data_IF_439591147565
#
_entry.id   IF_439591147565
#
_cell.length_a   1.000
_cell.length_b   1.000
_cell.length_c   1.000
_cell.angle_alpha   90.00
_cell.angle_beta   90.00
_cell.angle_gamma   90.00
#
_symmetry.space_group_name_H-M   'P 1'
#
loop_
_entity.id
_entity.type
_entity.pdbx_description
1 polymer ?
#
# COMPACT_ATOMS: atom_id res chain seq x y z
N UNK A 1 -20.64 31.05 5.10
CA UNK A 1 -19.62 30.46 5.98
C UNK A 1 -19.24 29.09 6.01
N UNK A 2 -18.64 28.34 5.03
CA UNK A 2 -18.20 26.91 4.99
C UNK A 2 -16.94 26.76 5.56
N UNK A 3 -16.82 26.25 6.75
CA UNK A 3 -15.68 25.18 7.03
C UNK A 3 -15.71 24.96 8.65
N UNK A 4 -16.48 24.21 9.34
CA UNK A 4 -15.69 23.84 10.64
C UNK A 4 -16.34 22.64 10.99
N UNK A 5 -15.98 21.25 10.28
CA UNK A 5 -16.10 20.19 10.45
C UNK A 5 -14.93 19.92 11.70
N UNK A 6 -14.93 20.63 12.69
CA UNK A 6 -13.92 20.31 13.66
C UNK A 6 -14.45 19.14 14.66
N UNK A 7 -14.43 17.90 13.84
CA UNK A 7 -14.56 16.65 14.41
C UNK A 7 -13.80 16.68 15.62
N UNK A 8 -13.94 16.33 16.87
CA UNK A 8 -12.80 16.40 17.97
C UNK A 8 -12.97 15.22 17.74
N UNK A 9 -11.01 14.74 17.62
CA UNK A 9 -10.57 13.39 17.35
C UNK A 9 -10.71 12.72 18.49
N UNK A 10 -10.99 11.44 18.59
CA UNK A 10 -12.10 10.60 20.08
C UNK A 10 -11.07 10.92 20.71
N UNK A 11 -11.19 10.64 22.21
CA UNK A 11 -9.92 10.41 23.31
C UNK A 11 -9.69 9.26 23.66
N UNK A 12 -8.53 9.28 22.82
CA UNK A 12 -7.18 7.78 23.05
C UNK A 12 -7.88 7.35 24.54
N UNK A 13 -8.01 7.87 25.48
CA UNK A 13 -8.26 7.42 27.02
C UNK A 13 -9.77 7.14 27.39
N UNK A 14 -10.68 7.78 26.63
CA UNK A 14 -11.69 7.34 27.47
C UNK A 14 -12.83 6.45 25.58
N UNK A 15 -12.22 6.48 24.99
CA UNK A 15 -13.19 5.45 23.65
C UNK A 15 -11.50 4.85 22.64
N UNK A 16 -11.08 4.12 23.37
CA UNK A 16 -9.63 3.71 22.55
C UNK A 16 -9.90 2.71 21.44
N UNK A 17 -11.02 1.63 21.73
CA UNK A 17 -11.53 1.06 20.34
C UNK A 17 -11.71 2.12 19.08
N UNK A 18 -13.20 3.24 19.79
CA UNK A 18 -12.67 4.29 18.45
C UNK A 18 -12.07 4.63 17.57
N UNK A 19 -11.12 5.05 18.70
CA UNK A 19 -10.05 5.95 18.75
C UNK A 19 -8.94 5.36 17.61
N UNK A 20 -8.73 3.66 18.09
CA UNK A 20 -7.82 2.91 17.04
C UNK A 20 -9.03 2.63 15.96
N UNK A 21 -10.21 2.49 15.84
CA UNK A 21 -10.71 2.28 14.61
C UNK A 21 -10.63 3.47 13.18
N UNK A 22 -10.78 4.69 14.08
CA UNK A 22 -10.42 5.85 13.08
C UNK A 22 -9.17 5.98 12.62
N UNK A 23 -8.27 5.92 13.78
CA UNK A 23 -6.69 5.66 13.01
C UNK A 23 -6.68 4.70 11.70
N UNK A 24 -7.22 3.60 11.66
CA UNK A 24 -7.10 2.15 11.14
C UNK A 24 -8.12 3.04 9.65
N UNK A 25 -9.07 3.51 9.60
CA UNK A 25 -9.80 3.94 8.76
C UNK A 25 -9.13 5.02 7.94
N UNK A 26 -8.47 5.64 8.36
CA UNK A 26 -7.50 6.93 8.07
C UNK A 26 -5.76 6.49 7.10
N UNK A 27 -5.50 5.19 7.38
CA UNK A 27 -4.09 4.31 7.65
C UNK A 27 -4.77 3.74 5.80
N UNK A 28 -6.00 3.12 5.91
CA UNK A 28 -6.69 2.55 4.94
C UNK A 28 -6.78 3.64 3.50
N UNK A 29 -7.18 4.46 3.78
CA UNK A 29 -7.28 6.12 3.00
C UNK A 29 -5.44 6.35 2.87
N UNK A 30 -4.75 6.15 3.24
CA UNK A 30 -3.18 6.77 3.01
C UNK A 30 -3.16 5.73 1.85
N UNK A 31 -3.77 4.26 2.02
CA UNK A 31 -2.91 3.11 1.17
C UNK A 31 -3.54 3.02 -0.26
N UNK A 32 -4.83 3.43 0.26
CA UNK A 32 -5.64 3.90 -1.79
C UNK A 32 -4.56 4.93 -1.86
N UNK A 33 -3.95 5.97 -1.80
CA UNK A 33 -3.39 6.79 -2.16
C UNK A 33 -1.88 6.59 -2.43
N UNK A 34 -1.53 5.13 -2.28
CA UNK A 34 -0.43 4.90 -2.63
C UNK A 34 0.53 5.41 -2.05
N UNK A 35 0.18 6.01 -0.41
CA UNK A 35 1.34 6.45 0.07
C UNK A 35 2.75 5.55 0.86
N UNK A 36 3.60 6.24 0.90
CA UNK A 36 4.42 5.50 1.97
C UNK A 36 3.93 5.11 3.57
N UNK A 37 4.59 4.46 4.31
CA UNK A 37 4.31 4.78 5.64
C UNK A 37 4.85 5.75 6.04
N UNK A 38 6.35 6.53 6.08
CA UNK A 38 6.23 7.77 6.52
C UNK A 38 5.39 8.41 5.68
N UNK A 39 5.05 8.80 4.71
CA UNK A 39 4.07 9.67 3.93
C UNK A 39 2.88 9.68 4.82
N UNK A 40 2.15 8.50 5.19
CA UNK A 40 0.88 8.40 6.37
C UNK A 40 1.53 8.74 7.36
N UNK A 41 2.53 8.77 7.98
CA UNK A 41 2.50 9.19 9.40
C UNK A 41 2.73 10.33 9.25
N UNK A 42 3.14 10.93 8.65
CA UNK A 42 3.58 12.43 8.37
C UNK A 42 2.02 13.22 8.14
N UNK A 43 1.89 12.84 6.95
CA UNK A 43 -0.16 13.28 6.61
C UNK A 43 -1.05 13.06 7.76
N UNK A 44 -0.78 12.13 8.36
CA UNK A 44 -1.92 11.90 9.73
C UNK A 44 -1.52 12.74 11.20
N UNK A 45 0.08 13.08 10.85
CA UNK A 45 0.07 13.84 12.11
C UNK A 45 -0.28 15.51 11.94
N UNK A 46 0.04 16.16 10.85
CA UNK A 46 -0.51 17.50 10.32
C UNK A 46 -1.48 17.62 9.53
N UNK A 47 -2.43 16.63 8.87
CA UNK A 47 -3.73 17.04 8.46
C UNK A 47 -4.84 16.58 10.07
N UNK A 48 -4.57 15.24 10.97
CA UNK A 48 -5.37 14.82 11.42
C UNK A 48 -4.93 14.92 12.94
N UNK A 49 -3.69 15.50 13.53
CA UNK A 49 -3.37 15.84 14.99
C UNK A 49 -3.30 14.35 15.40
N UNK A 50 -2.66 13.55 14.64
CA UNK A 50 -2.83 12.08 15.77
C UNK A 50 -0.83 11.72 15.84
N UNK A 51 -0.79 11.23 17.14
CA UNK A 51 0.56 11.38 17.21
C UNK A 51 1.35 10.07 16.55
N UNK A 52 2.64 10.38 15.99
CA UNK A 52 2.98 9.94 15.14
C UNK A 52 3.05 8.24 15.55
N UNK A 53 3.66 8.34 16.90
CA UNK A 53 4.05 6.93 17.22
C UNK A 53 2.88 6.07 17.35
N UNK A 54 1.33 6.32 17.15
CA UNK A 54 -0.13 5.60 17.18
C UNK A 54 0.28 5.39 16.29
N UNK A 55 -0.26 6.15 15.28
CA UNK A 55 0.18 5.83 13.38
C UNK A 55 0.82 4.83 13.41
N UNK A 56 2.26 4.40 13.47
CA UNK A 56 3.32 3.75 13.54
C UNK A 56 2.50 2.60 14.24
N UNK A 57 2.31 2.36 15.54
CA UNK A 57 1.92 1.22 15.87
C UNK A 57 0.64 0.76 15.40
N UNK A 58 -0.08 1.22 15.16
CA UNK A 58 -1.87 0.40 14.46
C UNK A 58 -0.87 0.13 12.71
N UNK A 59 -0.18 1.09 12.53
CA UNK A 59 0.41 0.43 11.24
C UNK A 59 1.06 -0.75 11.26
N UNK A 60 1.78 -1.03 12.09
CA UNK A 60 2.64 -2.17 12.39
C UNK A 60 2.37 -3.41 12.34
N UNK A 61 0.89 -3.12 13.34
CA UNK A 61 0.09 -4.61 14.05
C UNK A 61 -0.71 -4.61 12.39
N UNK A 62 -1.33 -3.76 11.57
CA UNK A 62 -2.07 -4.45 10.64
C UNK A 62 -0.96 -5.00 9.81
N UNK A 63 0.16 -4.91 9.45
CA UNK A 63 1.22 -5.86 8.49
C UNK A 63 1.55 -6.39 9.28
N UNK A 64 1.14 -6.82 10.67
CA UNK A 64 1.18 -8.29 10.84
C UNK A 64 0.18 -9.26 10.60
N UNK A 65 -0.83 -8.87 10.72
CA UNK A 65 -2.24 -9.43 10.37
C UNK A 65 -2.73 -9.19 8.98
N UNK A 66 -2.03 -8.56 8.29
CA UNK A 66 -2.51 -8.51 6.98
C UNK A 66 -1.01 -8.78 5.38
N UNK A 67 -0.20 -9.54 6.40
CA UNK A 67 0.92 -9.91 5.44
C UNK A 67 0.92 -10.06 3.74
N UNK A 68 0.42 -10.67 3.29
CA UNK A 68 -0.12 -11.08 1.98
C UNK A 68 -0.06 -9.49 1.67
N UNK A 69 -1.58 -8.82 1.93
CA UNK A 69 -2.05 -7.42 1.39
C UNK A 69 -1.03 -6.41 1.38
N UNK A 70 -0.14 -6.42 2.29
CA UNK A 70 1.02 -5.23 2.53
C UNK A 70 1.81 -5.77 1.48
N UNK A 71 2.57 -7.18 1.67
CA UNK A 71 3.42 -7.65 0.27
C UNK A 71 3.21 -7.30 -1.00
N UNK A 72 1.81 -7.64 -1.76
CA UNK A 72 1.37 -7.02 -3.04
C UNK A 72 1.28 -5.50 -2.92
N UNK A 73 0.98 -4.97 -1.78
CA UNK A 73 1.10 -3.68 -2.22
C UNK A 73 2.33 -2.60 -1.97
N UNK A 74 3.45 -3.04 -1.13
CA UNK A 74 4.83 -3.01 -1.55
C UNK A 74 5.09 -2.95 -2.94
N UNK A 75 5.05 -3.92 -3.68
CA UNK A 75 5.03 -4.55 -4.90
C UNK A 75 5.18 -3.46 -5.78
N UNK A 76 3.71 -2.87 -5.74
CA UNK A 76 2.71 -2.08 -6.36
C UNK A 76 3.36 -0.60 -5.94
N UNK A 77 3.43 -0.45 -5.07
CA UNK A 77 3.97 1.33 -4.26
C UNK A 77 5.42 1.37 -4.73
N UNK A 78 6.37 0.52 -4.94
CA UNK A 78 7.61 0.70 -5.29
C UNK A 78 7.79 0.88 -6.60
N UNK A 79 8.60 1.63 -7.10
CA UNK A 79 9.02 2.23 -8.52
C UNK A 79 9.36 1.15 -9.51
N UNK A 80 10.38 0.18 -8.68
CA UNK A 80 11.36 -0.49 -8.91
C UNK A 80 10.70 -1.70 -10.06
N UNK A 81 10.61 -0.92 -12.09
CA UNK A 81 10.95 -1.61 -12.71
C UNK A 81 11.07 -3.34 -12.59
N UNK A 82 9.51 -3.18 -13.15
CA UNK A 82 9.30 -4.28 -14.16
C UNK A 82 8.57 -3.53 -15.63
N UNK A 83 9.32 -3.72 -16.46
CA UNK A 83 8.56 -3.40 -17.49
C UNK A 83 7.38 -4.94 -17.97
N UNK A 84 5.94 -3.35 -17.86
CA UNK A 84 4.51 -3.86 -17.88
C UNK A 84 5.03 -5.08 -19.36
N UNK A 85 3.73 -6.44 -18.50
CA UNK A 85 3.28 -7.37 -19.32
C UNK A 85 4.32 -8.08 -20.61
N UNK A 86 5.02 -9.38 -20.48
CA UNK A 86 4.92 -10.52 -21.33
C UNK A 86 4.73 -11.93 -21.01
N UNK A 87 4.03 -12.12 -20.24
CA UNK A 87 3.28 -13.55 -19.99
C UNK A 87 2.81 -14.07 -20.76
N UNK A 88 2.18 -13.91 -22.03
CA UNK A 88 1.50 -14.95 -23.23
C UNK A 88 2.04 -16.43 -22.38
N UNK A 89 1.34 -16.92 -21.43
CA UNK A 89 0.94 -18.96 -21.69
C UNK A 89 -0.29 -18.76 -22.44
N UNK A 90 0.15 -19.48 -23.40
CA UNK A 90 -0.89 -20.23 -24.21
C UNK A 90 -0.99 -20.52 -25.85
N UNK A 91 0.24 -20.10 -26.84
CA UNK A 91 -0.21 -20.83 -27.98
C UNK A 91 0.98 -22.05 -28.51
N UNK A 92 0.71 -23.13 -29.18
CA UNK A 92 1.50 -24.58 -29.20
C UNK A 92 1.65 -23.90 -30.81
N UNK A 93 2.63 -23.44 -31.39
CA UNK A 93 3.28 -23.72 -32.54
C UNK A 93 4.48 -24.23 -32.66
N UNK A 94 4.88 -25.21 -32.75
CA UNK A 94 5.75 -26.12 -33.23
C UNK A 94 6.17 -26.19 -34.88
N UNK A 95 7.63 -25.72 -35.65
CA UNK A 95 7.65 -25.99 -36.83
C UNK A 95 8.39 -24.33 -37.54
N UNK A 96 9.30 -24.00 -38.27
CA UNK A 96 10.22 -24.67 -38.65
C UNK A 96 11.76 -24.00 -38.15
N UNK A 97 12.63 -24.83 -39.07
CA UNK A 97 14.03 -23.83 -38.90
C UNK A 97 15.27 -24.08 -38.89
N UNK A 98 15.12 -25.46 -40.33
CA UNK A 98 16.55 -26.41 -40.21
C UNK A 98 17.76 -25.05 -40.88
N UNK A 99 18.81 -24.82 -39.47
CA UNK A 99 20.43 -24.53 -39.93
C UNK A 99 20.91 -26.01 -40.45
N UNK A 100 20.79 -25.22 -41.66
CA UNK A 100 21.66 -26.41 -42.26
C UNK A 100 23.45 -25.96 -42.40
N UNK A 101 24.04 -26.74 -42.24
CA UNK A 101 25.40 -26.76 -41.87
C UNK A 101 26.47 -26.77 -42.91
N UNK A 102 27.56 -25.95 -42.83
CA UNK A 102 28.44 -26.90 -43.90
C UNK A 102 28.95 -26.01 -44.93
N UNK A 103 29.89 -25.41 -45.21
CA UNK A 103 31.22 -25.22 -46.49
C UNK A 103 31.57 -26.36 -46.20
N UNK A 104 31.56 -27.41 -47.31
CA UNK A 104 33.19 -27.99 -47.95
C UNK A 104 32.41 -28.66 -49.38
#
# INVERSE_FOLDING_TARGET
MYHSHQYPLPCLYCHPHSYIRMVQNLIERCLLFHMSQDQCIKALAEHAGIKPLVTLTVWKELQKENKEFFRDYFQVTTPTRRPFFNIVKGDQVQQEGKIGNNNV
#
